data_IF_292536148903
#
_entry.id   IF_292536148903
#
_cell.length_a   1.000
_cell.length_b   1.000
_cell.length_c   1.000
_cell.angle_alpha   90.00
_cell.angle_beta   90.00
_cell.angle_gamma   90.00
#
_symmetry.space_group_name_H-M   'P 1'
#
loop_
_entity.id
_entity.type
_entity.pdbx_description
1 polymer ?
#
# COMPACT_ATOMS: atom_id res chain seq x y z
N UNK A 1 -10.91 -35.79 -55.01
CA UNK A 1 -11.90 -36.68 -55.14
C UNK A 1 -13.10 -35.90 -55.18
N UNK A 2 -14.07 -35.55 -56.03
CA UNK A 2 -14.95 -34.86 -55.77
C UNK A 2 -16.24 -35.51 -55.73
N UNK A 3 -17.04 -35.37 -55.08
CA UNK A 3 -18.82 -35.62 -54.98
C UNK A 3 -19.39 -35.13 -54.48
N UNK A 4 -19.94 -34.00 -55.51
CA UNK A 4 -21.47 -33.01 -55.10
C UNK A 4 -22.72 -33.91 -55.10
N UNK A 5 -23.92 -33.14 -54.88
CA UNK A 5 -25.04 -33.36 -55.11
C UNK A 5 -25.98 -33.32 -54.27
N UNK A 6 -26.61 -31.86 -54.23
CA UNK A 6 -27.80 -31.47 -54.41
C UNK A 6 -29.39 -32.59 -53.77
N UNK A 7 -29.94 -32.44 -53.76
CA UNK A 7 -31.10 -30.80 -53.77
C UNK A 7 -32.65 -30.77 -53.18
N UNK A 8 -33.31 -30.22 -52.42
CA UNK A 8 -34.34 -29.37 -52.45
C UNK A 8 -35.59 -29.93 -52.40
N UNK A 9 -37.18 -29.83 -52.05
CA UNK A 9 -37.91 -29.12 -52.10
C UNK A 9 -38.82 -28.96 -51.06
N UNK A 10 -39.54 -28.06 -49.85
CA UNK A 10 -40.24 -26.90 -50.29
C UNK A 10 -41.53 -27.09 -50.41
N UNK A 11 -42.47 -26.32 -49.20
CA UNK A 11 -44.03 -26.15 -49.14
C UNK A 11 -44.12 -25.32 -48.21
N UNK A 12 -43.81 -24.06 -48.06
CA UNK A 12 -45.06 -22.66 -47.64
C UNK A 12 -46.17 -22.94 -46.95
N UNK A 13 -46.30 -22.10 -46.36
CA UNK A 13 -48.20 -21.77 -46.04
C UNK A 13 -47.35 -20.37 -45.03
N UNK A 14 -48.14 -19.27 -45.27
CA UNK A 14 -48.27 -17.79 -44.82
C UNK A 14 -49.09 -17.47 -43.86
N UNK A 15 -48.52 -16.82 -42.92
CA UNK A 15 -49.99 -16.00 -41.97
C UNK A 15 -48.92 -14.70 -41.41
N UNK A 16 -49.46 -14.07 -42.02
CA UNK A 16 -49.22 -12.20 -41.63
C UNK A 16 -49.57 -11.91 -40.08
N UNK A 17 -48.68 -11.74 -39.37
CA UNK A 17 -49.11 -10.85 -38.40
C UNK A 17 -48.07 -9.92 -38.70
N UNK A 18 -48.79 -8.60 -38.90
CA UNK A 18 -48.36 -7.23 -38.06
C UNK A 18 -47.63 -6.92 -36.82
N UNK A 19 -46.54 -6.26 -36.79
CA UNK A 19 -45.85 -5.69 -35.46
C UNK A 19 -44.71 -4.95 -35.82
N UNK A 20 -45.88 -3.85 -35.37
CA UNK A 20 -44.63 -2.14 -35.29
C UNK A 20 -43.67 -2.46 -34.44
N UNK A 21 -42.21 -2.48 -35.05
CA UNK A 21 -40.89 -1.69 -34.66
C UNK A 21 -40.78 -0.86 -34.28
N UNK A 22 -41.32 -0.18 -33.08
CA UNK A 22 -40.93 1.09 -32.85
C UNK A 22 -39.16 1.20 -32.55
N UNK A 23 -38.88 1.63 -32.94
CA UNK A 23 -37.01 2.21 -33.28
C UNK A 23 -36.99 2.67 -31.28
N UNK A 24 -36.01 1.40 -30.82
CA UNK A 24 -35.70 1.66 -29.57
C UNK A 24 -34.48 1.95 -29.75
N UNK A 25 -34.31 3.06 -28.84
CA UNK A 25 -32.19 3.40 -28.75
C UNK A 25 -31.64 2.56 -28.55
N UNK A 26 -30.74 3.43 -29.23
CA UNK A 26 -29.18 2.59 -29.03
C UNK A 26 -28.79 1.86 -27.44
N UNK A 27 -28.93 1.09 -27.44
CA UNK A 27 -28.17 0.30 -25.80
C UNK A 27 -26.69 0.91 -26.06
N UNK A 28 -26.10 1.77 -25.26
CA UNK A 28 -24.95 2.33 -24.80
C UNK A 28 -24.87 1.60 -23.76
N UNK A 29 -23.75 0.47 -23.76
CA UNK A 29 -23.36 -0.37 -22.04
C UNK A 29 -23.61 1.30 -21.40
N UNK A 30 -24.20 0.85 -20.29
CA UNK A 30 -24.14 1.02 -19.14
C UNK A 30 -22.61 1.28 -18.81
N UNK A 31 -21.90 2.81 -18.84
CA UNK A 31 -20.69 3.09 -17.85
C UNK A 31 -21.31 2.31 -16.74
N UNK A 32 -20.60 1.16 -16.13
CA UNK A 32 -20.63 0.89 -14.68
C UNK A 32 -19.59 1.85 -13.92
N UNK A 33 -20.12 2.96 -13.55
CA UNK A 33 -19.23 3.86 -12.45
C UNK A 33 -19.20 2.91 -11.56
N UNK A 34 -17.71 2.28 -11.27
CA UNK A 34 -17.51 1.83 -10.01
C UNK A 34 -18.11 2.59 -9.07
N UNK A 35 -18.53 1.99 -7.85
CA UNK A 35 -18.55 3.24 -6.98
C UNK A 35 -17.44 3.78 -6.43
N UNK A 36 -17.45 5.22 -6.21
CA UNK A 36 -16.53 5.90 -5.69
C UNK A 36 -15.57 5.03 -4.16
N UNK A 37 -14.85 4.43 -4.73
CA UNK A 37 -13.38 3.47 -3.75
C UNK A 37 -13.02 4.43 -2.96
N UNK A 38 -14.17 4.51 -1.45
CA UNK A 38 -13.72 5.61 -1.22
C UNK A 38 -12.34 5.52 0.10
N UNK A 39 -11.35 5.84 -0.06
CA UNK A 39 -9.93 5.38 0.26
C UNK A 39 -10.46 5.30 2.30
N UNK A 40 -10.61 4.21 2.55
CA UNK A 40 -10.84 4.18 4.10
C UNK A 40 -10.23 4.71 4.99
N UNK A 41 -10.52 5.65 5.67
CA UNK A 41 -9.98 6.94 6.93
C UNK A 41 -9.39 6.01 7.72
N UNK A 42 -7.93 6.24 7.65
CA UNK A 42 -7.02 4.69 8.71
C UNK A 42 -7.83 5.67 9.69
N UNK A 43 -7.81 6.63 10.25
CA UNK A 43 -8.72 7.25 11.63
C UNK A 43 -9.81 7.61 11.28
N UNK A 44 -10.69 8.28 12.09
CA UNK A 44 -11.59 9.23 12.44
C UNK A 44 -11.61 10.39 13.80
N UNK A 45 -11.61 11.36 13.43
CA UNK A 45 -11.82 12.24 14.82
C UNK A 45 -12.83 13.23 15.03
N UNK A 46 -13.20 13.39 16.03
CA UNK A 46 -14.60 13.46 16.50
C UNK A 46 -14.78 14.07 17.96
N UNK A 47 -15.89 14.93 18.51
CA UNK A 47 -15.87 15.41 19.84
C UNK A 47 -17.38 14.17 19.99
N UNK A 48 -17.15 13.78 21.11
CA UNK A 48 -17.78 12.87 21.74
C UNK A 48 -19.14 13.57 22.16
N UNK A 49 -20.26 13.13 21.92
CA UNK A 49 -21.61 13.26 21.51
C UNK A 49 -22.55 12.50 23.29
N UNK A 50 -22.65 11.51 22.96
CA UNK A 50 -22.85 10.49 23.99
C UNK A 50 -21.68 9.69 24.15
N UNK A 51 -21.79 8.63 25.31
CA UNK A 51 -20.82 7.38 26.26
C UNK A 51 -21.96 6.83 26.63
N UNK A 52 -22.59 5.11 25.35
CA UNK A 52 -22.60 4.11 26.75
C UNK A 52 -22.54 2.90 27.09
N UNK A 53 -22.74 1.92 27.19
CA UNK A 53 -21.67 1.10 28.30
C UNK A 53 -20.60 0.36 27.11
N UNK A 54 -20.68 0.48 25.87
CA UNK A 54 -19.49 -0.51 25.45
C UNK A 54 -19.08 0.28 24.04
N UNK A 55 -20.02 1.53 23.75
CA UNK A 55 -19.69 2.23 22.43
C UNK A 55 -20.05 3.96 22.92
N UNK A 56 -19.56 4.71 22.10
CA UNK A 56 -20.01 6.45 22.34
C UNK A 56 -20.38 6.88 20.82
N UNK A 57 -21.12 7.85 20.61
CA UNK A 57 -21.12 8.62 19.42
C UNK A 57 -20.19 9.75 19.17
N UNK A 58 -19.29 9.75 18.01
CA UNK A 58 -18.95 11.24 17.68
C UNK A 58 -19.56 11.85 16.98
N UNK A 59 -19.13 13.39 16.75
CA UNK A 59 -19.46 14.48 15.75
C UNK A 59 -18.05 14.94 15.05
N UNK A 60 -17.64 14.03 13.66
CA UNK A 60 -16.99 15.08 13.41
C UNK A 60 -16.40 16.59 12.72
N UNK A 61 -15.73 17.02 12.37
CA UNK A 61 -15.75 18.60 12.25
C UNK A 61 -16.38 18.46 10.89
N UNK A 62 -16.74 18.00 10.36
CA UNK A 62 -17.49 18.19 8.93
C UNK A 62 -19.03 17.91 9.09
N UNK A 63 -19.27 17.54 10.30
CA UNK A 63 -20.72 17.36 10.91
C UNK A 63 -21.29 15.54 10.62
N UNK A 64 -20.81 14.93 10.00
CA UNK A 64 -20.82 13.52 10.31
C UNK A 64 -21.09 12.86 12.03
N UNK A 65 -21.94 12.26 12.15
CA UNK A 65 -22.20 11.98 13.08
C UNK A 65 -21.63 9.69 13.25
N UNK A 66 -20.67 9.39 13.66
CA UNK A 66 -20.52 7.61 13.81
C UNK A 66 -20.49 7.23 15.63
N UNK A 67 -21.06 6.15 15.21
CA UNK A 67 -21.44 5.48 16.60
C UNK A 67 -20.09 4.30 16.16
N UNK A 68 -19.19 4.47 17.61
CA UNK A 68 -17.58 4.13 17.71
C UNK A 68 -17.87 2.65 19.03
N UNK A 69 -17.92 1.51 18.48
CA UNK A 69 -18.03 0.51 19.44
C UNK A 69 -16.36 -0.02 19.78
N UNK A 70 -16.70 0.04 21.37
CA UNK A 70 -15.09 -0.82 21.98
C UNK A 70 -15.36 -2.34 22.18
N UNK A 71 -14.12 -2.61 22.62
CA UNK A 71 -13.89 -4.14 23.38
C UNK A 71 -12.71 -3.84 23.96
N UNK A 72 -12.43 -5.27 24.96
CA UNK A 72 -11.22 -5.73 25.80
C UNK A 72 -9.85 -5.45 24.69
N UNK A 73 -10.09 -5.36 22.96
CA UNK A 73 -8.83 -5.15 22.20
C UNK A 73 -8.76 -4.07 22.28
N UNK A 74 -9.79 -2.75 22.56
CA UNK A 74 -9.53 -1.40 22.43
C UNK A 74 -8.44 -0.79 23.23
N UNK A 75 -7.63 -0.28 22.54
CA UNK A 75 -6.01 0.24 23.65
C UNK A 75 -6.97 1.80 23.55
N UNK A 76 -6.23 2.85 24.64
CA UNK A 76 -7.03 3.57 25.29
C UNK A 76 -5.78 4.47 25.37
N UNK A 77 -5.10 5.79 25.43
CA UNK A 77 -4.13 6.74 25.52
C UNK A 77 -4.91 7.70 25.08
N UNK A 78 -3.98 8.70 26.14
CA UNK A 78 -4.80 10.11 26.58
C UNK A 78 -2.58 10.94 25.68
N UNK A 79 -3.20 12.16 25.11
CA UNK A 79 -2.11 12.91 24.52
C UNK A 79 -2.21 14.30 25.58
N UNK A 80 -2.82 14.40 26.56
CA UNK A 80 -2.45 15.27 27.75
C UNK A 80 -0.94 15.10 28.19
N UNK A 81 -0.06 16.61 27.71
CA UNK A 81 1.03 17.00 27.94
C UNK A 81 1.65 16.34 29.20
N UNK A 82 3.08 15.45 29.31
CA UNK A 82 3.74 14.73 30.27
C UNK A 82 3.53 13.94 31.10
N UNK A 83 2.32 13.26 31.12
CA UNK A 83 2.01 11.62 31.66
C UNK A 83 1.47 10.69 30.90
N UNK A 84 1.87 10.01 31.27
CA UNK A 84 1.04 8.87 30.43
C UNK A 84 -0.01 8.05 31.31
N UNK A 85 -0.99 8.81 31.74
CA UNK A 85 -1.80 8.26 32.52
C UNK A 85 -2.64 7.23 31.47
N UNK A 86 -3.05 5.86 32.25
CA UNK A 86 -3.75 5.08 31.32
C UNK A 86 -5.14 5.28 31.73
N UNK A 87 -5.28 5.89 30.62
CA UNK A 87 -6.78 6.01 30.11
C UNK A 87 -7.89 4.57 29.83
N UNK A 88 -9.01 4.68 30.33
CA UNK A 88 -9.49 4.10 30.15
C UNK A 88 -11.18 4.44 29.65
N UNK A 89 -12.01 3.49 29.17
CA UNK A 89 -13.25 3.72 28.71
C UNK A 89 -14.46 4.83 29.66
N UNK A 90 -13.89 4.05 30.69
CA UNK A 90 -14.26 5.19 31.70
C UNK A 90 -14.54 6.68 32.23
N UNK A 91 -13.14 6.97 31.54
CA UNK A 91 -12.60 8.18 31.49
C UNK A 91 -13.36 9.30 30.75
N UNK A 92 -14.25 8.72 29.18
CA UNK A 92 -14.34 9.28 28.02
C UNK A 92 -15.86 10.00 28.77
N UNK A 93 -16.17 11.31 28.60
CA UNK A 93 -16.94 12.17 28.72
C UNK A 93 -17.64 12.84 27.35
N UNK A 94 -19.14 12.98 26.89
CA UNK A 94 -19.59 13.42 26.19
C UNK A 94 -18.23 15.51 26.12
N UNK A 95 -18.56 16.14 25.15
CA UNK A 95 -17.93 17.24 24.80
C UNK A 95 -16.07 17.06 24.59
N UNK A 96 -15.76 15.77 25.08
CA UNK A 96 -14.26 15.55 24.66
C UNK A 96 -14.17 15.33 23.70
N UNK A 97 -12.86 15.77 22.94
CA UNK A 97 -12.52 15.71 21.51
C UNK A 97 -11.36 14.14 21.61
N UNK A 98 -11.97 13.07 20.84
CA UNK A 98 -11.00 11.84 20.46
C UNK A 98 -10.80 11.58 19.09
N UNK A 99 -9.87 10.59 18.80
CA UNK A 99 -9.26 10.12 17.66
C UNK A 99 -9.76 8.77 17.71
N UNK A 100 -9.91 7.72 16.79
CA UNK A 100 -10.33 6.62 16.43
C UNK A 100 -9.67 5.95 15.58
N UNK A 101 -9.00 5.22 15.74
CA UNK A 101 -7.31 4.41 14.79
C UNK A 101 -8.34 3.46 14.59
N UNK A 102 -8.12 3.02 12.89
CA UNK A 102 -8.69 1.55 12.53
C UNK A 102 -9.52 1.05 12.87
N UNK A 103 -10.87 1.93 12.60
CA UNK A 103 -12.20 1.28 12.69
C UNK A 103 -12.41 0.08 11.46
N UNK A 104 -13.20 -1.18 12.60
CA UNK A 104 -13.24 -1.62 10.93
C UNK A 104 -14.57 -2.13 11.02
N UNK A 105 -15.50 -2.00 9.80
CA UNK A 105 -17.26 -1.50 9.46
C UNK A 105 -17.72 -3.15 9.58
N UNK A 106 -18.32 -2.96 10.79
CA UNK A 106 -19.26 -4.11 11.10
C UNK A 106 -20.31 -3.99 11.41
N UNK A 107 -21.36 -4.05 10.07
CA UNK A 107 -22.70 -4.14 9.97
C UNK A 107 -23.28 -2.59 9.92
N UNK A 108 -23.00 -1.83 10.73
CA UNK A 108 -23.54 -0.73 10.98
C UNK A 108 -22.69 0.22 12.28
N UNK A 109 -21.61 -0.30 12.63
CA UNK A 109 -21.02 0.10 13.82
C UNK A 109 -19.42 0.15 13.19
N UNK A 110 -18.42 0.39 14.15
CA UNK A 110 -17.30 1.02 14.04
C UNK A 110 -16.43 0.33 15.05
N UNK A 111 -15.78 -0.55 15.02
CA UNK A 111 -15.07 -1.23 15.86
C UNK A 111 -13.29 -0.77 16.49
N UNK A 112 -13.54 0.23 17.41
CA UNK A 112 -11.90 0.91 17.79
C UNK A 112 -10.84 -0.31 17.80
N UNK A 113 -10.07 0.19 17.11
CA UNK A 113 -8.27 -0.44 17.82
C UNK A 113 -7.92 0.35 18.59
N UNK A 114 -7.98 1.43 18.64
CA UNK A 114 -6.88 2.73 19.46
C UNK A 114 -8.08 3.74 19.46
N UNK A 115 -8.51 4.45 20.71
CA UNK A 115 -8.88 5.22 20.93
C UNK A 115 -7.83 6.75 21.88
N UNK A 116 -7.50 7.76 20.87
CA UNK A 116 -6.92 8.50 21.85
C UNK A 116 -7.53 9.53 22.33
N UNK A 117 -7.63 10.22 23.07
CA UNK A 117 -8.08 11.58 23.59
C UNK A 117 -7.08 12.57 23.52
N UNK A 118 -8.04 13.36 22.75
CA UNK A 118 -6.97 14.91 22.33
C UNK A 118 -7.49 15.67 23.47
N UNK A 119 -6.27 16.65 23.79
CA UNK A 119 -6.12 17.77 24.48
C UNK A 119 -7.42 18.59 24.54
N UNK A 120 -7.60 19.07 25.86
CA UNK A 120 -8.79 19.93 25.83
C UNK A 120 -8.72 21.07 25.23
N UNK A 121 -7.49 21.65 24.77
CA UNK A 121 -7.56 23.03 23.82
C UNK A 121 -7.69 22.40 22.50
N UNK A 122 -7.69 21.21 21.87
CA UNK A 122 -7.94 20.51 20.65
C UNK A 122 -8.95 21.40 20.27
N UNK A 123 -8.61 22.02 18.87
CA UNK A 123 -9.27 22.61 17.66
C UNK A 123 -9.31 21.89 16.56
N UNK A 124 -10.54 21.23 16.04
CA UNK A 124 -10.97 20.54 14.93
C UNK A 124 -10.80 20.93 13.58
N UNK A 125 -10.48 22.36 13.58
CA UNK A 125 -10.20 23.73 12.35
C UNK A 125 -8.86 23.03 12.02
N UNK A 126 -7.82 22.77 13.50
CA UNK A 126 -6.67 22.37 13.00
C UNK A 126 -6.12 21.00 12.09
N UNK A 127 -7.06 19.94 12.51
CA UNK A 127 -7.07 18.79 11.27
C UNK A 127 -7.13 18.78 9.68
N UNK A 128 -8.06 20.02 10.02
CA UNK A 128 -8.20 20.49 8.29
C UNK A 128 -6.57 21.15 7.42
N UNK A 129 -6.09 20.68 7.91
CA UNK A 129 -4.46 20.97 7.21
C UNK A 129 -4.39 21.08 5.93
N UNK A 130 -4.52 21.95 4.74
CA UNK A 130 -3.74 22.17 3.64
C UNK A 130 -2.35 21.62 2.97
N UNK A 131 -2.66 20.29 2.54
CA UNK A 131 -1.57 19.80 2.19
C UNK A 131 -1.16 20.34 1.11
N UNK A 132 -0.01 21.03 0.90
CA UNK A 132 0.37 21.88 -0.20
C UNK A 132 1.44 20.86 -0.86
N UNK A 133 1.91 21.14 -2.36
CA UNK A 133 3.41 21.01 -2.76
C UNK A 133 3.89 21.95 -3.42
N UNK A 134 5.18 22.05 -3.79
CA UNK A 134 5.77 23.27 -4.61
C UNK A 134 6.96 23.72 -4.66
N UNK A 135 8.14 24.80 -4.92
CA UNK A 135 9.35 25.08 -5.71
C UNK A 135 9.48 26.03 -4.49
N UNK A 136 10.04 26.22 -3.34
CA UNK A 136 10.67 27.21 -2.51
C UNK A 136 11.07 28.56 -3.28
N UNK A 137 10.17 29.25 -3.27
CA UNK A 137 10.65 31.10 -4.57
C UNK A 137 11.29 32.07 -3.15
N UNK A 138 10.83 31.93 -2.26
CA UNK A 138 11.58 32.80 -1.17
C UNK A 138 11.27 33.08 0.67
N UNK A 139 12.60 32.98 0.72
CA UNK A 139 12.37 32.69 2.37
C UNK A 139 12.69 34.00 3.18
N UNK A 140 12.13 34.31 4.04
CA UNK A 140 12.36 35.24 5.25
C UNK A 140 12.50 34.96 6.54
N UNK A 141 13.77 34.90 6.71
CA UNK A 141 14.09 34.78 7.97
C UNK A 141 13.21 35.29 9.39
N UNK A 142 13.70 36.70 9.11
CA UNK A 142 13.09 37.39 10.16
C UNK A 142 11.96 37.14 10.49
N UNK A 143 10.95 36.74 9.69
CA UNK A 143 9.61 36.44 9.92
C UNK A 143 9.28 35.20 10.40
N UNK A 144 10.07 33.87 9.92
CA UNK A 144 10.10 32.66 9.63
C UNK A 144 8.95 32.46 8.71
N UNK A 145 8.78 32.74 7.51
CA UNK A 145 7.77 33.02 6.57
C UNK A 145 8.69 32.08 5.29
N UNK A 146 8.63 31.27 4.56
CA UNK A 146 8.66 31.11 3.38
C UNK A 146 7.10 31.07 1.92
N UNK A 147 7.50 30.97 0.45
CA UNK A 147 6.74 31.13 -0.02
C UNK A 147 6.82 29.79 -1.14
N UNK A 148 6.19 29.05 -1.36
CA UNK A 148 6.32 28.32 -2.55
C UNK A 148 5.38 28.40 -3.79
N UNK A 149 5.80 28.02 -4.77
CA UNK A 149 5.40 28.29 -5.99
C UNK A 149 4.59 26.72 -6.13
N UNK A 150 3.18 26.60 -5.96
CA UNK A 150 2.70 25.26 -6.37
C UNK A 150 2.54 24.69 -7.35
N UNK A 151 1.95 23.76 -8.08
CA UNK A 151 2.42 22.87 -9.03
C UNK A 151 1.14 23.79 -10.16
N UNK A 152 0.38 24.54 -9.75
CA UNK A 152 -0.51 25.36 -10.13
C UNK A 152 -0.14 26.46 -11.21
N UNK A 153 1.50 26.71 -10.31
CA UNK A 153 1.74 28.33 -10.36
C UNK A 153 1.03 29.64 -9.74
N UNK A 154 0.44 29.02 -8.48
CA UNK A 154 0.20 29.95 -7.72
C UNK A 154 1.12 30.03 -6.43
N UNK A 155 1.50 31.13 -6.17
CA UNK A 155 2.46 31.50 -5.27
C UNK A 155 1.24 31.33 -3.80
N UNK A 156 2.18 30.34 -2.87
CA UNK A 156 1.47 30.60 -1.49
C UNK A 156 2.66 30.81 0.03
N UNK A 157 2.13 31.79 0.65
CA UNK A 157 3.21 32.04 2.05
C UNK A 157 2.48 31.39 3.14
N UNK A 158 3.62 30.60 3.80
CA UNK A 158 4.06 29.69 4.95
C UNK A 158 4.53 29.68 5.68
N UNK A 159 4.00 30.25 7.32
CA UNK A 159 4.65 30.71 8.30
C UNK A 159 4.96 29.20 9.03
N UNK A 160 6.04 29.54 9.58
CA UNK A 160 6.34 28.10 10.56
C UNK A 160 7.06 28.58 12.35
N UNK A 161 6.90 27.87 13.43
CA UNK A 161 7.20 28.23 15.00
C UNK A 161 7.69 26.99 14.90
N UNK A 162 8.46 27.11 16.37
CA UNK A 162 9.01 25.79 16.88
C UNK A 162 8.58 24.46 17.23
N UNK A 163 6.58 24.57 16.51
CA UNK A 163 6.50 23.65 16.67
C UNK A 163 6.03 23.05 15.30
N UNK A 164 6.91 23.39 14.30
CA UNK A 164 6.91 22.84 12.94
C UNK A 164 7.61 21.89 12.73
N UNK A 165 7.70 20.65 12.08
CA UNK A 165 8.42 19.95 12.26
C UNK A 165 8.88 19.61 10.57
N UNK A 166 10.35 19.52 10.64
CA UNK A 166 11.02 19.37 9.41
C UNK A 166 11.15 17.83 9.41
N UNK A 167 11.23 17.57 8.07
CA UNK A 167 12.21 16.43 7.58
C UNK A 167 13.10 15.91 6.36
N UNK A 168 13.23 14.94 5.70
CA UNK A 168 13.63 14.52 4.60
C UNK A 168 15.59 15.07 4.72
N UNK A 169 15.48 16.08 3.83
CA UNK A 169 17.05 16.55 4.06
C UNK A 169 16.89 18.19 4.77
N UNK A 170 15.77 18.55 5.60
CA UNK A 170 15.57 19.60 6.40
C UNK A 170 15.31 18.87 7.76
N UNK A 171 16.08 19.80 8.65
CA UNK A 171 16.06 19.70 9.84
C UNK A 171 15.58 20.73 10.82
N UNK A 172 15.62 21.96 10.04
CA UNK A 172 15.12 23.39 10.53
C UNK A 172 14.61 24.29 9.32
N UNK A 173 14.27 25.41 9.40
CA UNK A 173 13.85 26.66 8.69
C UNK A 173 15.01 26.93 8.18
N UNK A 174 16.00 27.60 8.79
CA UNK A 174 18.03 27.59 8.22
C UNK A 174 18.15 26.32 6.91
N UNK A 175 17.48 25.26 6.50
CA UNK A 175 18.14 24.58 5.87
C UNK A 175 17.05 24.38 4.40
N UNK A 176 16.13 25.54 4.73
CA UNK A 176 15.11 26.09 3.66
C UNK A 176 16.23 26.90 2.55
N UNK A 177 16.12 25.84 1.45
CA UNK A 177 16.29 27.03 0.07
C UNK A 177 15.88 27.17 -1.16
N UNK A 178 16.13 28.46 -1.66
CA UNK A 178 14.96 28.57 -3.03
C UNK A 178 15.60 27.47 -3.77
N UNK A 179 14.58 27.37 -4.79
CA UNK A 179 14.48 25.87 -5.64
C UNK A 179 14.10 24.49 -5.80
N UNK A 180 13.86 24.44 -4.11
CA UNK A 180 14.07 22.84 -3.28
C UNK A 180 12.57 23.00 -3.25
N UNK A 181 12.01 21.53 -3.55
CA UNK A 181 10.59 21.31 -3.87
C UNK A 181 10.19 20.46 -2.48
N UNK A 182 9.24 21.35 -2.00
CA UNK A 182 8.70 21.08 -0.78
C UNK A 182 7.37 20.55 -0.45
N UNK A 183 7.25 19.90 0.19
CA UNK A 183 5.80 18.91 0.76
C UNK A 183 5.20 19.86 2.04
N UNK A 184 4.30 20.56 2.38
CA UNK A 184 3.90 21.21 3.25
C UNK A 184 2.48 20.59 4.00
N UNK A 185 2.18 20.78 4.85
CA UNK A 185 1.41 20.25 6.02
C UNK A 185 0.95 21.94 6.84
N UNK A 186 0.43 22.44 6.51
CA UNK A 186 -0.29 24.19 6.75
C UNK A 186 -1.67 24.06 7.76
N UNK A 187 -1.72 24.71 8.53
CA UNK A 187 -2.97 24.88 9.07
C UNK A 187 -3.56 26.32 8.84
N UNK A 188 -4.40 26.82 8.28
CA UNK A 188 -5.23 28.09 8.05
C UNK A 188 -5.34 28.36 9.53
N UNK A 189 -4.73 30.06 9.98
CA UNK A 189 -4.97 30.44 11.48
C UNK A 189 -6.35 31.21 11.44
N UNK A 190 -6.85 31.77 12.05
CA UNK A 190 -7.90 32.81 12.51
C UNK A 190 -7.77 34.26 11.10
N UNK A 191 -6.33 34.59 11.33
CA UNK A 191 -5.89 35.96 10.51
C UNK A 191 -6.11 35.06 9.16
N UNK A 192 -6.44 34.10 8.52
CA UNK A 192 -6.54 33.42 6.86
C UNK A 192 -4.60 33.04 6.66
N UNK A 193 -3.63 33.13 7.84
CA UNK A 193 -2.07 33.00 7.23
C UNK A 193 -2.04 31.37 7.46
N UNK A 194 -1.01 31.10 7.02
CA UNK A 194 -0.79 29.14 6.61
C UNK A 194 -0.10 29.18 7.48
N UNK A 195 0.12 28.42 8.83
CA UNK A 195 1.44 27.81 9.91
C UNK A 195 1.55 26.76 9.43
N UNK A 196 2.35 26.31 8.85
CA UNK A 196 2.95 24.94 8.74
C UNK A 196 3.31 24.17 9.72
N UNK A 197 2.88 22.70 10.11
CA UNK A 197 3.02 21.64 10.58
C UNK A 197 4.36 21.01 10.88
N UNK A 198 4.19 20.46 8.95
CA UNK A 198 5.18 19.72 9.03
C UNK A 198 5.65 20.17 7.55
N UNK A 199 6.97 20.26 7.25
CA UNK A 199 8.07 20.66 6.12
C UNK A 199 8.81 19.39 5.79
N UNK A 200 8.67 19.05 4.26
CA UNK A 200 9.65 18.12 3.90
C UNK A 200 9.86 17.93 2.66
N UNK A 201 11.57 18.28 2.71
CA UNK A 201 12.22 18.26 1.33
C UNK A 201 12.00 16.68 0.88
N UNK A 202 11.91 16.43 -0.55
CA UNK A 202 12.50 15.38 -1.23
C UNK A 202 13.77 16.00 -1.74
N UNK A 203 15.13 15.25 -1.54
CA UNK A 203 16.00 15.16 -2.29
C UNK A 203 15.54 15.25 -4.01
N UNK A 204 16.04 16.20 -4.91
CA UNK A 204 15.55 16.33 -6.67
C UNK A 204 16.44 15.31 -6.82
N UNK A 205 18.11 15.03 -6.21
CA UNK A 205 18.87 14.58 -7.04
C UNK A 205 19.42 12.77 -6.52
N UNK A 206 17.85 12.55 -6.23
CA UNK A 206 17.57 10.76 -5.84
C UNK A 206 17.85 10.30 -6.97
N UNK A 207 18.90 9.20 -7.24
CA UNK A 207 18.60 9.07 -8.75
C UNK A 207 17.24 8.29 -8.83
N UNK A 208 17.03 7.96 -10.32
CA UNK A 208 15.95 7.57 -10.87
C UNK A 208 16.18 6.00 -10.82
N UNK A 209 15.68 5.54 -9.64
CA UNK A 209 15.94 3.87 -9.75
C UNK A 209 15.03 2.49 -10.25
N UNK A 210 15.61 1.88 -11.37
CA UNK A 210 15.14 0.81 -11.62
C UNK A 210 15.62 -0.66 -11.18
N UNK A 211 14.87 -1.44 -11.70
CA UNK A 211 14.76 -2.61 -11.14
C UNK A 211 15.17 -3.95 -12.34
N UNK A 212 16.40 -4.48 -12.59
CA UNK A 212 16.66 -5.82 -13.24
C UNK A 212 16.90 -6.78 -13.23
N UNK A 213 16.06 -7.78 -13.14
CA UNK A 213 16.12 -9.50 -12.79
C UNK A 213 16.79 -9.97 -13.90
N UNK A 214 17.88 -10.92 -13.19
CA UNK A 214 18.18 -11.68 -14.52
C UNK A 214 19.19 -13.17 -13.96
N UNK A 215 20.26 -13.51 -14.57
CA UNK A 215 21.27 -14.29 -14.79
C UNK A 215 22.59 -13.93 -15.06
N UNK A 216 23.20 -14.24 -13.91
CA UNK A 216 24.59 -13.40 -14.50
C UNK A 216 25.40 -14.35 -15.46
N UNK A 217 26.02 -13.06 -16.40
CA UNK A 217 26.79 -14.04 -17.47
C UNK A 217 27.89 -13.89 -17.31
N UNK A 218 28.62 -12.81 -17.05
CA UNK A 218 29.82 -12.10 -17.22
C UNK A 218 29.89 -11.16 -15.79
N UNK A 219 31.40 -11.51 -15.00
CA UNK A 219 31.82 -10.52 -13.69
C UNK A 219 32.97 -10.10 -14.23
N UNK A 220 33.16 -8.57 -14.19
CA UNK A 220 34.31 -8.12 -14.22
C UNK A 220 34.73 -7.42 -13.27
N UNK A 221 36.01 -6.55 -12.66
CA UNK A 221 36.42 -6.44 -11.02
C UNK A 221 35.11 -5.07 -10.88
N UNK A 222 34.79 -4.77 -11.55
CA UNK A 222 33.69 -3.36 -11.23
C UNK A 222 32.37 -3.20 -11.91
N UNK A 223 32.33 -4.27 -12.18
CA UNK A 223 31.05 -4.52 -13.32
C UNK A 223 30.60 -6.15 -13.55
N UNK A 224 29.32 -6.27 -13.91
CA UNK A 224 28.59 -7.34 -13.65
C UNK A 224 27.60 -7.07 -14.65
N UNK A 225 27.20 -8.38 -15.23
CA UNK A 225 26.36 -8.60 -17.00
C UNK A 225 25.63 -10.07 -16.21
N UNK A 226 24.15 -9.27 -16.60
CA UNK A 226 23.35 -9.83 -16.37
C UNK A 226 22.57 -10.55 -17.87
N UNK A 227 21.56 -11.48 -18.00
CA UNK A 227 20.69 -11.81 -19.27
C UNK A 227 19.43 -11.95 -18.58
N UNK A 228 18.71 -10.97 -18.90
CA UNK A 228 17.21 -10.84 -18.30
C UNK A 228 16.66 -12.00 -19.04
N UNK A 229 15.51 -12.17 -18.16
CA UNK A 229 14.50 -13.32 -18.24
C UNK A 229 13.71 -12.93 -19.75
N UNK A 230 14.06 -11.92 -20.76
CA UNK A 230 13.42 -11.60 -21.33
C UNK A 230 14.28 -11.83 -23.07
N UNK A 231 15.90 -12.52 -22.15
CA UNK A 231 16.82 -12.45 -23.72
C UNK A 231 17.72 -11.21 -23.32
N UNK A 232 17.33 -10.09 -23.03
CA UNK A 232 18.09 -8.63 -22.93
C UNK A 232 19.48 -8.60 -21.87
N UNK A 233 20.47 -8.40 -22.78
CA UNK A 233 21.84 -8.46 -22.15
C UNK A 233 22.31 -7.28 -21.22
N UNK A 234 22.17 -6.88 -19.63
CA UNK A 234 22.37 -5.51 -18.97
C UNK A 234 24.03 -5.66 -18.69
N UNK A 235 24.70 -4.70 -18.76
CA UNK A 235 26.02 -4.63 -18.07
C UNK A 235 26.04 -3.23 -17.21
N UNK A 236 25.93 -3.86 -15.80
CA UNK A 236 25.70 -2.81 -14.37
C UNK A 236 27.51 -2.45 -14.08
N UNK A 237 27.75 -1.20 -13.75
CA UNK A 237 28.99 -0.51 -13.28
C UNK A 237 28.85 -0.69 -11.58
N UNK A 238 29.69 -1.55 -10.79
CA UNK A 238 29.60 -1.91 -9.44
C UNK A 238 30.73 -0.98 -8.40
N UNK A 239 30.33 -0.20 -7.55
CA UNK A 239 31.06 0.45 -6.70
C UNK A 239 31.08 0.06 -5.70
N UNK A 240 31.87 0.95 -4.65
CA UNK A 240 31.97 0.56 -3.25
C UNK A 240 30.73 1.30 -2.65
N UNK A 241 29.89 1.86 -3.03
CA UNK A 241 28.30 2.29 -2.66
C UNK A 241 27.50 1.26 -2.60
N UNK A 242 27.72 0.11 -3.60
CA UNK A 242 26.91 -0.91 -4.45
C UNK A 242 26.88 -1.53 -2.96
N UNK A 243 25.14 -1.75 -2.55
CA UNK A 243 25.10 -3.10 -1.75
C UNK A 243 24.97 -4.48 -1.97
N UNK A 244 25.48 -5.21 -1.27
CA UNK A 244 25.50 -6.58 -2.21
C UNK A 244 24.37 -7.34 -0.86
N UNK A 245 23.15 -7.85 -1.36
CA UNK A 245 22.50 -9.40 -0.32
C UNK A 245 22.19 -10.36 -0.71
N UNK A 246 22.23 -11.20 0.23
CA UNK A 246 21.52 -12.35 -0.07
C UNK A 246 20.74 -12.93 1.38
N UNK A 247 19.47 -14.46 0.74
CA UNK A 247 18.38 -14.94 1.84
C UNK A 247 19.60 -15.13 3.30
N UNK A 248 20.74 -15.43 3.01
CA UNK A 248 22.10 -16.18 4.12
C UNK A 248 22.52 -15.04 4.44
N UNK A 249 22.92 -14.16 3.73
CA UNK A 249 23.47 -13.43 4.30
C UNK A 249 25.54 -13.40 3.97
N UNK A 250 25.28 -14.80 3.05
CA UNK A 250 26.54 -15.40 2.44
C UNK A 250 27.25 -14.13 1.49
N UNK A 251 26.59 -13.31 0.67
CA UNK A 251 26.95 -12.55 -0.22
C UNK A 251 27.32 -11.09 0.09
N UNK A 252 28.50 -10.67 -0.14
CA UNK A 252 28.64 -8.89 0.96
C UNK A 252 29.42 -8.45 -0.13
N UNK A 253 30.15 -9.11 -1.27
CA UNK A 253 30.82 -8.42 -2.19
C UNK A 253 30.76 -9.13 -3.67
N UNK A 254 31.26 -8.28 -5.05
CA UNK A 254 31.06 -8.88 -6.30
C UNK A 254 32.12 -10.22 -6.51
N UNK A 255 32.92 -10.58 -5.29
CA UNK A 255 34.23 -11.61 -5.18
C UNK A 255 33.16 -12.41 -5.02
N UNK A 256 31.63 -12.62 -4.55
CA UNK A 256 31.12 -13.54 -3.63
C UNK A 256 29.96 -14.32 -5.10
N UNK A 257 30.15 -13.30 -6.25
CA UNK A 257 29.22 -14.02 -6.94
C UNK A 257 29.61 -14.48 -7.85
N UNK A 258 29.00 -15.32 -8.68
CA UNK A 258 28.72 -16.30 -9.54
C UNK A 258 28.41 -16.35 -10.93
N UNK A 259 28.64 -17.03 -11.65
CA UNK A 259 27.89 -17.27 -13.39
C UNK A 259 26.95 -17.99 -12.92
N UNK A 260 25.67 -17.92 -14.09
CA UNK A 260 24.52 -18.48 -13.63
C UNK A 260 23.44 -18.33 -12.43
N UNK A 261 24.58 -17.29 -11.55
CA UNK A 261 23.30 -17.09 -10.11
C UNK A 261 21.88 -15.87 -10.54
N UNK A 262 20.90 -16.16 -9.97
CA UNK A 262 20.34 -14.89 -10.27
C UNK A 262 20.17 -13.99 -9.47
N UNK A 263 19.95 -12.51 -9.94
CA UNK A 263 19.91 -11.70 -9.13
C UNK A 263 19.06 -10.81 -9.46
N UNK A 264 18.68 -10.06 -8.76
CA UNK A 264 18.16 -8.55 -8.85
C UNK A 264 18.94 -7.56 -8.57
N UNK A 265 19.24 -6.79 -9.80
CA UNK A 265 19.92 -5.46 -9.62
C UNK A 265 19.17 -4.26 -9.40
N UNK A 266 19.34 -3.42 -8.48
CA UNK A 266 18.58 -2.11 -8.36
C UNK A 266 19.94 -1.40 -9.02
N UNK A 267 19.58 -0.40 -9.78
CA UNK A 267 20.36 0.36 -10.53
C UNK A 267 20.04 2.35 -10.80
N UNK A 268 20.42 2.96 -11.00
CA UNK A 268 20.27 4.24 -11.57
C UNK A 268 19.71 3.39 -12.74
N UNK A 269 18.62 4.26 -13.29
CA UNK A 269 17.83 4.34 -14.56
C UNK A 269 18.98 5.24 -15.67
N UNK A 270 19.38 6.18 -15.18
CA UNK A 270 20.31 7.18 -16.41
C UNK A 270 21.91 6.54 -16.39
N UNK A 271 22.40 5.80 -16.14
CA UNK A 271 23.50 4.94 -15.99
C UNK A 271 24.39 3.63 -15.94
N UNK A 272 23.41 2.93 -15.26
CA UNK A 272 23.00 1.97 -14.40
C UNK A 272 24.02 1.60 -13.42
N UNK A 273 24.42 2.03 -13.03
CA UNK A 273 25.36 2.12 -11.93
C UNK A 273 24.68 1.17 -11.06
N UNK A 274 24.85 0.24 -10.32
CA UNK A 274 24.38 -0.79 -9.46
C UNK A 274 23.97 -0.04 -7.80
N UNK A 275 23.00 0.07 -6.99
CA UNK A 275 23.28 0.50 -5.91
C UNK A 275 22.64 -0.49 -4.94
N UNK A 276 22.02 -1.37 -5.36
CA UNK A 276 22.68 -2.85 -5.12
C UNK A 276 22.07 -4.33 -5.88
N UNK A 277 22.50 -5.10 -5.26
CA UNK A 277 22.93 -6.40 -5.75
C UNK A 277 22.11 -7.48 -4.85
N UNK A 278 21.10 -7.86 -5.54
CA UNK A 278 20.46 -8.98 -4.39
C UNK A 278 20.66 -10.27 -4.98
N UNK A 279 20.92 -11.06 -4.55
CA UNK A 279 20.97 -12.92 -5.39
C UNK A 279 19.75 -13.47 -4.60
N UNK A 280 19.17 -14.09 -5.39
CA UNK A 280 17.96 -14.64 -5.26
C UNK A 280 18.58 -15.84 -4.73
N UNK A 281 18.17 -17.32 -4.26
CA UNK A 281 18.57 -18.22 -3.81
C UNK A 281 18.03 -19.20 -5.04
N UNK A 282 18.62 -19.92 -6.09
CA UNK A 282 18.39 -20.34 -7.05
C UNK A 282 17.29 -21.55 -6.72
N UNK A 283 17.77 -22.43 -5.54
CA UNK A 283 16.24 -23.42 -5.11
C UNK A 283 14.71 -22.72 -4.96
N UNK A 284 14.95 -21.14 -4.70
CA UNK A 284 13.61 -20.41 -4.98
C UNK A 284 12.87 -20.28 -6.05
N UNK A 285 14.08 -20.31 -7.36
CA UNK A 285 13.44 -19.74 -8.93
C UNK A 285 13.14 -21.05 -9.46
N UNK A 286 13.83 -21.94 -9.19
CA UNK A 286 13.42 -23.02 -9.72
C UNK A 286 11.54 -23.87 -8.96
N UNK A 287 11.11 -23.19 -7.98
CA UNK A 287 10.02 -23.57 -7.75
C UNK A 287 9.01 -23.50 -8.12
N UNK A 288 7.91 -24.03 -8.33
CA UNK A 288 6.69 -23.91 -9.34
C UNK A 288 6.06 -23.45 -8.32
N UNK A 289 4.87 -22.51 -9.16
CA UNK A 289 3.94 -21.50 -8.37
C UNK A 289 2.69 -21.79 -8.98
N UNK A 290 1.68 -21.40 -7.87
CA UNK A 290 0.50 -21.46 -8.48
C UNK A 290 -0.23 -20.75 -7.33
N UNK A 291 -0.89 -19.40 -8.35
CA UNK A 291 -1.83 -18.99 -7.52
C UNK A 291 -3.34 -19.48 -7.31
N UNK A 292 -4.04 -19.66 -5.60
CA UNK A 292 -5.21 -19.96 -5.82
C UNK A 292 -5.96 -19.40 -4.27
N UNK A 293 -7.12 -19.32 -4.01
CA UNK A 293 -7.69 -19.75 -2.78
C UNK A 293 -6.97 -20.67 -2.17
N UNK A 294 -7.19 -20.15 -0.33
CA UNK A 294 -7.36 -21.37 1.11
C UNK A 294 -8.81 -21.75 0.79
N UNK A 295 -8.70 -22.61 1.05
CA UNK A 295 -9.75 -23.87 1.06
C UNK A 295 -9.66 -23.91 2.66
N UNK A 296 -8.57 -24.45 3.47
CA UNK A 296 -8.37 -25.11 4.69
C UNK A 296 -6.45 -24.48 5.04
N UNK A 297 -6.57 -24.43 6.22
CA UNK A 297 -5.11 -24.30 6.56
C UNK A 297 -5.11 -24.73 8.15
N UNK A 298 -3.70 -25.42 8.34
CA UNK A 298 -3.89 -25.84 9.88
C UNK A 298 -2.65 -27.30 9.62
N UNK A 299 -2.15 -27.29 11.10
CA UNK A 299 -1.33 -28.45 11.28
C UNK A 299 -0.20 -28.29 10.50
N UNK A 300 -0.03 -28.65 9.32
CA UNK A 300 1.35 -29.22 8.77
C UNK A 300 1.01 -29.32 7.03
N UNK A 301 -0.67 -28.72 6.85
CA UNK A 301 -0.97 -28.67 5.57
C UNK A 301 -1.76 -27.42 5.13
N UNK A 302 -1.53 -27.19 3.72
CA UNK A 302 -2.23 -26.04 3.10
C UNK A 302 -3.30 -26.75 1.98
N UNK A 303 -4.68 -26.33 2.03
CA UNK A 303 -5.61 -26.83 0.92
C UNK A 303 -5.36 -25.56 -0.13
N UNK A 304 -6.10 -25.24 -1.04
CA UNK A 304 -5.95 -24.16 -1.94
C UNK A 304 -6.75 -24.84 -3.16
N UNK A 305 -7.86 -23.74 -3.90
CA UNK A 305 -8.89 -24.12 -4.72
C UNK A 305 -7.66 -23.02 -6.08
N UNK A 306 -7.12 -23.99 -6.59
CA UNK A 306 -6.75 -23.44 -8.24
C UNK A 306 -7.25 -23.67 -9.34
N UNK A 307 -8.10 -22.38 -9.83
CA UNK A 307 -9.47 -22.45 -10.56
C UNK A 307 -10.66 -23.32 -10.26
N UNK A 308 -10.90 -24.78 -10.99
CA UNK A 308 -11.83 -25.66 -10.33
C UNK A 308 -11.66 -27.25 -9.43
N UNK A 309 -10.24 -27.01 -9.03
CA UNK A 309 -9.30 -27.92 -9.19
C UNK A 309 -8.70 -28.05 -6.97
N UNK A 310 -8.95 -28.72 -6.37
CA UNK A 310 -7.82 -28.69 -5.07
C UNK A 310 -6.36 -29.26 -4.60
N UNK A 311 -5.42 -28.34 -4.85
CA UNK A 311 -4.28 -28.97 -4.80
C UNK A 311 -3.83 -28.77 -3.09
N UNK A 312 -3.40 -29.91 -2.62
CA UNK A 312 -2.72 -29.93 -1.11
C UNK A 312 -1.28 -29.59 -0.85
N UNK A 313 -1.14 -29.11 0.10
CA UNK A 313 0.72 -28.50 -0.02
C UNK A 313 0.86 -29.27 1.51
N UNK A 314 1.52 -29.70 1.73
CA UNK A 314 2.75 -29.96 3.11
C UNK A 314 3.33 -28.75 3.39
N UNK A 315 3.39 -28.44 4.37
CA UNK A 315 4.23 -27.30 5.20
C UNK A 315 5.25 -27.79 6.49
N UNK A 316 6.31 -27.19 6.38
CA UNK A 316 7.18 -27.46 7.28
C UNK A 316 7.78 -26.02 7.85
N UNK A 317 9.05 -26.20 8.70
CA UNK A 317 9.13 -25.47 9.45
C UNK A 317 10.19 -24.44 8.96
N UNK A 318 10.75 -25.39 7.32
CA UNK A 318 11.18 -24.35 6.21
C UNK A 318 10.41 -23.37 5.17
N UNK A 319 9.17 -23.81 5.47
CA UNK A 319 8.03 -22.78 4.69
C UNK A 319 8.24 -21.62 5.04
N UNK A 320 8.63 -20.59 4.47
CA UNK A 320 7.73 -18.99 4.97
C UNK A 320 6.90 -18.50 4.58
N UNK A 321 6.12 -17.94 5.25
CA UNK A 321 4.54 -17.32 5.17
C UNK A 321 4.87 -15.81 4.74
N UNK A 322 4.16 -15.52 4.68
CA UNK A 322 4.20 -13.87 4.49
C UNK A 322 2.77 -13.24 3.96
N UNK A 323 2.51 -12.38 5.00
CA UNK A 323 1.15 -11.86 4.70
C UNK A 323 1.06 -10.44 5.43
N UNK A 324 -0.19 -9.50 4.95
CA UNK A 324 -0.50 -8.25 6.11
C UNK A 324 -1.30 -9.55 7.05
N UNK A 325 -0.51 -8.87 8.32
CA UNK A 325 -1.30 -9.87 9.57
C UNK A 325 -1.66 -11.60 9.91
N UNK A 326 -0.18 -12.11 8.74
CA UNK A 326 -0.29 -12.92 8.85
C UNK A 326 1.36 -13.88 9.46
N UNK A 327 1.44 -14.32 10.28
CA UNK A 327 2.29 -14.51 10.94
C UNK A 327 2.80 -16.17 10.68
N UNK A 328 1.54 -16.79 10.65
CA UNK A 328 1.77 -18.44 10.47
C UNK A 328 1.31 -18.90 9.98
N UNK A 329 0.96 -20.70 9.51
CA UNK A 329 0.00 -21.07 8.89
C UNK A 329 -1.54 -20.90 9.35
N UNK A 330 -1.86 -21.15 10.45
CA UNK A 330 -3.16 -20.69 10.92
C UNK A 330 -3.77 -19.62 10.97
N UNK A 331 -3.21 -18.48 10.93
CA UNK A 331 -3.47 -17.08 9.79
C UNK A 331 -4.21 -17.22 8.55
N UNK A 332 -4.11 -18.32 7.94
CA UNK A 332 -5.03 -18.24 6.62
C UNK A 332 -6.29 -18.63 6.42
N UNK A 333 -6.99 -17.99 6.39
CA UNK A 333 -8.42 -18.28 6.69
C UNK A 333 -9.12 -18.29 5.09
N UNK A 334 -10.02 -19.45 5.26
CA UNK A 334 -10.81 -20.24 3.97
C UNK A 334 -11.07 -18.77 3.10
N UNK A 335 -10.97 -19.10 1.87
CA UNK A 335 -11.12 -17.58 0.91
C UNK A 335 -9.99 -16.37 0.64
N UNK A 336 -9.25 -16.72 1.42
CA UNK A 336 -7.83 -15.84 1.44
C UNK A 336 -7.02 -15.91 0.18
N UNK A 337 -6.82 -15.07 -1.08
CA UNK A 337 -5.61 -15.05 -2.05
C UNK A 337 -4.39 -15.73 -1.62
N UNK A 338 -3.95 -16.72 -2.33
CA UNK A 338 -2.80 -16.60 -1.95
C UNK A 338 -1.83 -17.30 -3.42
N UNK A 339 -0.29 -16.91 -3.25
CA UNK A 339 0.49 -17.66 -4.18
C UNK A 339 1.17 -18.67 -3.14
N UNK A 340 1.34 -19.67 -3.79
CA UNK A 340 1.94 -20.87 -3.31
C UNK A 340 3.28 -21.07 -3.99
N UNK A 341 4.70 -21.06 -3.33
CA UNK A 341 5.66 -21.64 -4.26
C UNK A 341 6.00 -23.19 -3.63
N UNK A 342 6.43 -24.01 -4.38
CA UNK A 342 6.10 -25.49 -4.09
C UNK A 342 7.81 -26.05 -4.69
N UNK A 343 7.68 -27.24 -4.39
CA UNK A 343 8.63 -28.19 -4.97
C UNK A 343 7.40 -29.68 -4.69
N UNK A 344 7.67 -30.61 -6.47
CA UNK A 344 7.52 -31.68 -5.82
C UNK A 344 8.28 -32.93 -5.37
N UNK A 345 7.82 -33.54 -4.18
CA UNK A 345 8.77 -34.53 -3.81
C UNK A 345 8.43 -35.98 -3.77
N UNK A 346 8.18 -36.81 -4.24
CA UNK A 346 7.73 -38.09 -4.45
C UNK A 346 6.11 -38.17 -4.66
N UNK A 347 5.49 -36.78 -5.35
CA UNK A 347 3.94 -37.21 -5.85
C UNK A 347 3.23 -35.99 -4.67
N UNK A 348 4.03 -35.39 -3.42
CA UNK A 348 3.58 -34.45 -2.56
C UNK A 348 4.25 -32.90 -2.63
N UNK A 349 3.58 -32.41 -2.77
CA UNK A 349 3.67 -31.03 -3.14
C UNK A 349 4.37 -30.13 -1.54
N UNK A 350 5.51 -30.08 -1.54
CA UNK A 350 5.93 -29.39 0.02
C UNK A 350 5.99 -27.72 -0.92
N UNK A 351 5.49 -26.94 -0.21
CA UNK A 351 5.28 -25.43 0.20
C UNK A 351 6.91 -24.97 0.49
N UNK A 352 6.85 -24.29 -0.04
CA UNK A 352 8.19 -23.53 0.49
C UNK A 352 8.07 -22.10 0.73
N UNK A 353 7.13 -21.73 0.07
CA UNK A 353 6.92 -20.03 0.30
C UNK A 353 5.40 -19.94 -0.08
N UNK A 354 4.93 -19.17 1.36
CA UNK A 354 3.12 -18.49 1.28
C UNK A 354 3.05 -17.69 0.74
N UNK A 355 2.74 -16.41 0.11
CA UNK A 355 2.43 -15.57 -0.38
C UNK A 355 0.55 -14.99 0.32
N UNK A 356 0.13 -14.22 1.19
CA UNK A 356 -1.37 -14.03 1.54
C UNK A 356 -1.11 -12.91 1.37
N UNK A 357 -2.48 -12.08 0.23
CA UNK A 357 -2.96 -11.18 0.01
C UNK A 357 -3.95 -10.99 0.63
N UNK A 358 -4.72 -9.66 1.44
CA UNK A 358 -5.29 -9.27 2.55
C UNK A 358 -6.76 -10.05 2.14
N UNK A 359 -7.76 -10.57 3.03
CA UNK A 359 -8.64 -11.29 3.33
C UNK A 359 -9.67 -10.60 2.96
N UNK A 360 -10.83 -11.33 1.54
CA UNK A 360 -11.72 -10.85 1.65
C UNK A 360 -12.96 -10.56 2.26
N UNK A 361 -13.25 -9.38 2.41
CA UNK A 361 -14.61 -9.03 3.03
C UNK A 361 -15.32 -10.23 3.16
N UNK A 362 -15.98 -10.42 4.71
CA UNK A 362 -17.32 -10.94 4.49
C UNK A 362 -18.14 -10.60 3.57
N UNK A 363 -19.32 -11.31 3.06
CA UNK A 363 -19.72 -11.34 1.78
C UNK A 363 -21.34 -11.06 3.13
#
# INVERSE_FOLDING_TARGET
>A
MFKKISLALLVVLLAATTAVVLVSAEDQPADEQLPPTHPRPRGLVGQILSVGEDQFDIESPNGETHTITVSDETAFRSRQEGEETQLRFQDLDAGMWVAVFQPVEDSEFLDARLVVLLPDDFDPDNLRGRKVAGEIEKINPGQQTFEITTRNGEPLSLQVDDQTRFAGELNRFDDLEKGVKVAVLAVQQEDGTLLAKFVGARNQDRPHLQRTGGKITQLGEDSLTILSQQGEEYTFTVTDETRFGSRNGDIQGIEDLELDMPVLVISKLDDLTAMGILVADPALLSLERVPGTVQSAGGSHLTINVEDEKMQFTVDENTRIKGRGIDDLNDLKNGMKVLVLYEEIDGEYLAKGIIAGPHPPHP
#
